data_IF_973377761260
#
_entry.id   IF_973377761260
#
_cell.length_a   1.000
_cell.length_b   1.000
_cell.length_c   1.000
_cell.angle_alpha   90.00
_cell.angle_beta   90.00
_cell.angle_gamma   90.00
#
_symmetry.space_group_name_H-M   'P 1'
#
loop_
_entity.id
_entity.type
_entity.pdbx_description
1 polymer ?
#
# COMPACT_ATOMS: atom_id res chain seq x y z
N UNK A 1 -48.70 -4.94 42.54
CA UNK A 1 -48.03 -6.19 42.36
C UNK A 1 -46.60 -5.53 41.81
N UNK A 2 -45.63 -6.14 42.17
CA UNK A 2 -43.76 -6.56 41.72
C UNK A 2 -44.05 -7.57 41.43
N UNK A 3 -43.57 -7.77 40.54
CA UNK A 3 -42.59 -9.41 40.12
C UNK A 3 -41.07 -9.23 40.04
N UNK A 4 -40.55 -9.83 41.18
CA UNK A 4 -39.09 -9.78 41.10
C UNK A 4 -38.79 -11.01 40.70
N UNK A 5 -37.56 -10.69 39.66
CA UNK A 5 -36.89 -12.07 38.99
C UNK A 5 -35.78 -12.32 39.58
N UNK A 6 -35.85 -13.71 40.09
CA UNK A 6 -35.06 -14.04 41.08
C UNK A 6 -33.51 -14.30 39.96
N UNK A 7 -32.18 -13.64 40.70
CA UNK A 7 -30.76 -14.05 40.76
C UNK A 7 -30.37 -15.43 40.90
N UNK A 8 -29.73 -16.23 39.15
CA UNK A 8 -28.69 -16.96 39.54
C UNK A 8 -28.23 -17.64 38.48
N UNK A 9 -27.53 -17.43 37.42
CA UNK A 9 -26.38 -18.22 36.53
C UNK A 9 -25.06 -17.98 37.25
N UNK A 10 -24.25 -19.08 37.80
CA UNK A 10 -23.09 -19.27 37.80
C UNK A 10 -22.49 -19.36 36.69
N UNK A 11 -21.31 -18.46 37.10
CA UNK A 11 -19.94 -19.29 36.71
C UNK A 11 -19.39 -18.92 34.82
N UNK A 12 -19.08 -18.01 34.36
CA UNK A 12 -18.19 -18.47 33.28
C UNK A 12 -16.72 -18.09 33.84
N UNK A 13 -15.45 -18.68 34.00
CA UNK A 13 -14.97 -18.23 33.93
C UNK A 13 -14.20 -17.24 33.03
N UNK A 14 -13.37 -16.34 33.97
CA UNK A 14 -12.95 -15.40 33.23
C UNK A 14 -11.83 -15.86 32.14
N UNK A 15 -11.47 -15.59 30.65
CA UNK A 15 -10.66 -16.25 29.98
C UNK A 15 -9.80 -15.01 30.23
N UNK A 16 -8.50 -15.67 31.33
CA UNK A 16 -7.44 -15.58 31.54
C UNK A 16 -6.80 -14.92 29.79
N UNK A 17 -6.06 -13.79 29.72
CA UNK A 17 -5.36 -13.03 29.03
C UNK A 17 -4.63 -14.13 28.43
N UNK A 18 -4.75 -14.40 26.94
CA UNK A 18 -3.72 -15.28 26.16
C UNK A 18 -3.67 -14.10 25.17
N UNK A 19 -2.03 -13.70 24.90
CA UNK A 19 -1.55 -13.18 23.89
C UNK A 19 -1.63 -14.05 22.93
N UNK A 20 -2.91 -14.45 22.23
CA UNK A 20 -2.83 -14.49 20.75
C UNK A 20 -2.52 -13.38 20.17
N UNK A 21 -1.37 -12.91 20.01
CA UNK A 21 -0.76 -12.30 18.96
C UNK A 21 -0.72 -12.73 17.48
N UNK A 22 -1.86 -13.39 17.07
CA UNK A 22 -1.65 -13.69 15.49
C UNK A 22 -1.45 -12.42 15.24
N UNK A 23 -0.16 -12.31 14.41
CA UNK A 23 0.01 -11.28 13.22
C UNK A 23 -0.93 -11.66 12.23
N UNK A 24 -2.07 -11.55 11.73
CA UNK A 24 -3.23 -11.74 11.00
C UNK A 24 -2.56 -11.27 10.06
N UNK A 25 -1.79 -12.73 8.92
CA UNK A 25 -0.83 -12.29 7.78
C UNK A 25 -1.88 -11.57 6.89
N UNK A 26 -2.06 -10.37 6.82
CA UNK A 26 -2.47 -10.17 6.03
C UNK A 26 -2.38 -10.18 4.45
N UNK A 27 -3.25 -10.93 3.80
CA UNK A 27 -2.69 -11.72 1.97
C UNK A 27 -1.75 -10.83 1.40
N UNK A 28 -0.88 -11.30 0.84
CA UNK A 28 0.11 -10.00 0.26
C UNK A 28 -0.56 -9.87 -0.83
N UNK A 29 -0.84 -8.77 -1.47
CA UNK A 29 -1.40 -8.60 -2.72
C UNK A 29 -0.61 -8.07 -3.69
N UNK A 30 0.04 -9.57 -4.44
CA UNK A 30 1.83 -8.91 -5.39
C UNK A 30 1.00 -9.40 -6.47
N UNK A 31 1.93 -7.95 -7.30
CA UNK A 31 1.64 -8.53 -8.46
C UNK A 31 3.00 -8.23 -9.57
N UNK A 32 3.02 -8.85 -10.29
CA UNK A 32 4.19 -8.92 -11.22
C UNK A 32 3.37 -8.21 -12.67
N UNK A 33 4.77 -7.32 -12.97
CA UNK A 33 4.33 -5.96 -14.19
C UNK A 33 5.22 -5.98 -15.29
N UNK A 34 5.25 -5.45 -16.29
CA UNK A 34 6.47 -4.63 -17.55
C UNK A 34 5.71 -3.41 -17.56
N UNK A 35 6.55 -2.16 -17.00
CA UNK A 35 6.55 -0.95 -17.15
C UNK A 35 7.53 -0.36 -18.14
N UNK A 36 7.32 0.16 -18.82
CA UNK A 36 8.30 0.79 -19.62
C UNK A 36 9.73 0.09 -20.37
N UNK A 37 9.04 -1.54 -20.46
CA UNK A 37 10.27 -2.17 -20.61
C UNK A 37 10.61 -2.86 -19.54
N UNK A 38 10.27 -2.68 -18.40
CA UNK A 38 11.18 -3.03 -17.19
C UNK A 38 10.10 -4.06 -16.98
N UNK A 39 10.53 -5.37 -16.15
CA UNK A 39 9.90 -6.23 -15.22
C UNK A 39 9.72 -6.17 -13.93
N UNK A 40 8.84 -5.83 -12.96
CA UNK A 40 9.21 -5.61 -11.70
C UNK A 40 8.23 -6.15 -10.95
N UNK A 41 8.10 -6.75 -9.56
CA UNK A 41 7.54 -7.32 -8.85
C UNK A 41 7.00 -5.94 -7.54
N UNK A 42 5.84 -5.73 -7.63
CA UNK A 42 5.23 -4.74 -6.87
C UNK A 42 4.53 -5.51 -5.48
N UNK A 43 4.67 -4.70 -3.91
CA UNK A 43 3.59 -5.31 -3.19
C UNK A 43 2.60 -4.43 -3.09
N UNK A 44 1.08 -4.26 -3.36
CA UNK A 44 0.46 -3.65 -3.81
C UNK A 44 -0.06 -3.06 -2.45
N UNK A 45 -0.25 -3.74 -1.56
CA UNK A 45 -0.45 -3.17 -0.15
C UNK A 45 0.66 -2.10 0.80
N UNK A 46 1.91 -1.93 0.06
CA UNK A 46 3.21 -0.65 0.42
C UNK A 46 2.44 0.19 -0.55
N UNK A 47 1.90 1.45 0.68
CA UNK A 47 1.84 2.25 -0.62
C UNK A 47 2.13 4.16 -0.35
N UNK A 48 2.46 3.83 1.17
CA UNK A 48 2.46 5.24 2.26
C UNK A 48 3.87 4.95 2.59
N UNK A 49 4.91 4.85 1.91
CA UNK A 49 6.39 4.57 1.74
C UNK A 49 7.21 5.76 0.86
N UNK A 50 8.53 6.12 1.16
CA UNK A 50 9.16 6.39 -0.08
C UNK A 50 10.17 5.37 -0.62
N UNK A 51 10.39 5.45 -1.80
CA UNK A 51 11.49 4.43 -2.67
C UNK A 51 10.82 4.30 -4.11
N UNK A 52 11.61 3.63 -4.74
CA UNK A 52 10.52 2.87 -6.22
C UNK A 52 9.42 2.44 -6.23
N UNK A 53 8.56 3.02 -6.88
CA UNK A 53 6.90 2.84 -7.22
C UNK A 53 6.76 2.46 -8.13
N UNK A 54 5.43 1.40 -8.80
CA UNK A 54 4.72 1.70 -9.92
C UNK A 54 3.34 2.85 -9.19
N UNK A 55 3.01 3.85 -10.18
CA UNK A 55 2.50 4.98 -10.29
C UNK A 55 1.40 5.06 -11.16
N UNK A 56 0.63 5.93 -10.83
CA UNK A 56 -0.48 6.93 -11.84
C UNK A 56 -0.05 8.36 -11.69
N UNK A 57 0.11 9.19 -13.17
CA UNK A 57 0.18 10.55 -12.77
C UNK A 57 -1.12 10.92 -12.98
N UNK A 58 -0.96 12.16 -13.17
CA UNK A 58 -2.26 13.13 -13.34
C UNK A 58 -2.94 12.70 -14.90
N UNK A 59 -1.98 12.86 -15.21
CA UNK A 59 -2.58 12.48 -17.03
C UNK A 59 -3.07 10.85 -17.24
N UNK A 60 -3.16 10.33 -16.47
CA UNK A 60 -3.93 8.85 -16.28
C UNK A 60 -1.88 7.53 -16.77
N UNK A 61 -1.08 8.29 -17.32
CA UNK A 61 0.11 7.25 -17.26
C UNK A 61 0.23 6.64 -16.36
N UNK A 62 0.43 4.95 -16.64
CA UNK A 62 1.31 4.28 -15.47
C UNK A 62 3.13 4.39 -15.56
N UNK A 63 3.57 4.58 -14.72
CA UNK A 63 5.05 4.37 -14.64
C UNK A 63 5.96 4.41 -13.78
N UNK A 64 7.21 3.71 -13.57
CA UNK A 64 7.70 3.61 -12.52
C UNK A 64 8.44 5.00 -12.29
N UNK A 65 8.62 4.78 -10.94
CA UNK A 65 9.01 6.35 -10.22
C UNK A 65 9.21 5.94 -8.69
N UNK A 66 10.79 7.16 -8.04
CA UNK A 66 10.83 7.63 -7.09
C UNK A 66 10.05 8.19 -6.51
N UNK A 67 9.07 7.52 -5.77
CA UNK A 67 8.21 9.05 -5.01
C UNK A 67 8.82 8.95 -3.17
N UNK A 68 8.59 10.05 -2.75
CA UNK A 68 8.57 10.70 -1.36
C UNK A 68 7.47 10.40 -0.59
N UNK A 69 7.10 9.97 0.28
CA UNK A 69 5.95 9.98 1.06
C UNK A 69 5.80 10.85 1.47
N UNK A 70 4.38 11.62 1.18
CA UNK A 70 3.26 12.88 1.77
C UNK A 70 3.31 13.07 3.28
N UNK A 71 3.99 14.22 3.59
CA UNK A 71 4.23 14.71 4.73
C UNK A 71 3.32 16.02 5.17
N UNK A 72 2.63 16.78 4.59
CA UNK A 72 2.04 18.12 4.70
C UNK A 72 0.38 17.72 4.98
N UNK A 73 -0.24 16.51 4.85
CA UNK A 73 -1.24 16.62 4.86
C UNK A 73 -1.99 16.71 3.59
N UNK A 74 -1.74 16.76 2.49
CA UNK A 74 -2.37 17.22 1.66
C UNK A 74 -2.58 15.88 0.38
N UNK A 75 -3.77 15.63 0.53
CA UNK A 75 -3.70 14.16 0.41
C UNK A 75 -5.28 13.98 -0.79
N UNK A 76 -4.66 14.61 -1.98
CA UNK A 76 -5.88 14.22 -3.32
C UNK A 76 -6.24 13.02 -4.03
N UNK A 77 -5.55 11.96 -3.08
CA UNK A 77 -5.44 10.92 -4.03
C UNK A 77 -5.93 10.10 -2.53
N UNK A 78 -6.24 10.10 -1.83
CA UNK A 78 -6.32 9.89 -0.52
C UNK A 78 -5.08 8.80 0.24
N UNK A 79 -5.29 7.92 1.26
CA UNK A 79 -4.11 7.58 1.59
C UNK A 79 -3.13 6.45 0.45
N UNK A 80 -3.35 6.55 -0.80
CA UNK A 80 -2.38 6.44 -1.53
C UNK A 80 -1.22 7.89 -2.59
N UNK A 81 -1.47 8.68 -1.38
CA UNK A 81 -0.88 9.82 -2.53
C UNK A 81 0.24 9.71 -1.56
N UNK A 82 1.52 10.01 -2.68
CA UNK A 82 3.04 10.27 -2.80
C UNK A 82 3.44 11.77 -3.17
N UNK A 83 4.16 11.88 -3.29
CA UNK A 83 5.25 12.80 -3.64
C UNK A 83 6.17 12.47 -4.60
N UNK A 84 6.44 13.02 -6.21
CA UNK A 84 6.86 12.39 -7.53
C UNK A 84 8.00 13.54 -7.65
N UNK A 85 8.37 13.15 -8.99
CA UNK A 85 9.62 14.33 -9.17
C UNK A 85 8.99 16.06 -8.95
N UNK A 86 10.43 16.19 -8.68
CA UNK A 86 10.18 18.05 -8.21
C UNK A 86 9.99 18.88 -9.72
N UNK A 87 10.13 19.77 -10.07
CA UNK A 87 9.73 20.30 -11.55
C UNK A 87 9.74 21.93 -10.82
N UNK A 88 10.11 22.67 -11.55
CA UNK A 88 9.85 24.19 -11.74
C UNK A 88 8.44 24.49 -12.03
N UNK A 89 8.33 25.68 -11.17
CA UNK A 89 6.82 25.92 -11.06
C UNK A 89 6.63 27.34 -12.10
N UNK A 90 5.68 27.39 -13.12
CA UNK A 90 5.68 28.41 -13.86
C UNK A 90 5.21 29.99 -12.70
N UNK A 91 5.08 29.62 -11.37
CA UNK A 91 5.17 30.82 -10.31
C UNK A 91 6.02 30.91 -9.44
N UNK A 92 7.48 30.72 -9.95
CA UNK A 92 8.74 30.56 -9.06
C UNK A 92 8.85 29.20 -8.25
N UNK A 93 10.18 28.99 -7.74
CA UNK A 93 9.87 28.04 -6.52
C UNK A 93 10.72 26.79 -7.38
N UNK A 94 10.24 25.27 -6.41
CA UNK A 94 10.49 24.37 -7.29
C UNK A 94 9.22 23.46 -6.39
N UNK A 95 8.32 23.04 -7.33
CA UNK A 95 6.79 22.38 -7.32
C UNK A 95 7.18 20.55 -7.05
N UNK A 96 6.02 19.55 -6.35
CA UNK A 96 6.01 18.64 -7.05
C UNK A 96 4.81 17.98 -7.25
N UNK A 97 4.52 17.36 -8.14
CA UNK A 97 3.41 16.75 -8.57
C UNK A 97 2.76 15.49 -7.09
N UNK A 98 1.54 15.43 -6.65
CA UNK A 98 0.93 14.50 -6.29
C UNK A 98 1.01 13.00 -7.10
N UNK A 99 0.72 11.92 -6.87
CA UNK A 99 1.01 11.00 -7.21
C UNK A 99 -0.12 9.57 -6.91
N UNK A 100 -0.66 8.82 -7.55
CA UNK A 100 -1.29 7.84 -7.03
C UNK A 100 -0.36 6.45 -6.98
N UNK A 101 -0.04 5.76 -5.86
CA UNK A 101 1.04 4.90 -5.59
C UNK A 101 -0.31 3.82 -5.99
N UNK A 102 0.34 2.80 -6.63
CA UNK A 102 -0.26 1.68 -7.50
C UNK A 102 1.08 0.22 -6.38
N UNK A 103 1.28 0.27 -6.06
CA UNK A 103 2.39 -0.58 -5.40
C UNK A 103 3.93 0.24 -4.87
N UNK A 104 4.90 -0.58 -3.89
CA UNK A 104 5.99 -0.59 -3.99
C UNK A 104 6.94 -1.87 -4.47
N UNK A 105 7.77 -1.35 -5.26
CA UNK A 105 8.58 -2.24 -5.88
C UNK A 105 9.40 -2.87 -5.04
N UNK A 106 9.41 -4.35 -5.27
CA UNK A 106 9.83 -5.35 -4.26
C UNK A 106 10.74 -6.12 -4.79
N UNK A 107 12.04 -6.69 -4.34
CA UNK A 107 12.70 -7.86 -4.80
C UNK A 107 11.54 -8.87 -5.31
N UNK A 108 12.46 -9.49 -6.75
CA UNK A 108 11.32 -10.72 -7.03
C UNK A 108 11.28 -11.72 -5.95
N UNK A 109 10.52 -12.35 -5.37
CA UNK A 109 10.31 -13.40 -4.70
C UNK A 109 11.03 -14.74 -5.36
N UNK A 110 12.01 -14.83 -4.41
CA UNK A 110 13.15 -16.62 -5.34
C UNK A 110 11.82 -17.52 -5.30
N UNK A 111 11.26 -17.96 -6.16
CA UNK A 111 10.43 -18.96 -6.58
C UNK A 111 10.55 -19.77 -7.79
N UNK A 112 11.34 -19.93 -7.90
CA UNK A 112 11.52 -21.39 -9.32
C UNK A 112 11.68 -20.64 -10.91
N UNK A 113 12.89 -19.99 -11.40
CA UNK A 113 12.35 -20.08 -13.18
C UNK A 113 10.99 -20.04 -13.53
N UNK A 114 10.45 -18.96 -13.18
CA UNK A 114 9.75 -18.34 -14.92
C UNK A 114 9.82 -16.98 -15.14
N UNK A 115 10.98 -17.06 -16.03
CA UNK A 115 11.01 -14.98 -16.33
C UNK A 115 9.20 -15.63 -17.12
N UNK A 116 8.96 -13.75 -16.78
CA UNK A 116 7.99 -13.21 -17.59
C UNK A 116 8.65 -12.58 -18.36
N UNK A 117 8.39 -13.51 -19.39
CA UNK A 117 8.28 -13.42 -21.10
C UNK A 117 7.65 -11.97 -21.72
N UNK A 118 8.00 -10.88 -21.77
CA UNK A 118 6.97 -9.84 -21.78
C UNK A 118 7.75 -10.01 -23.73
N UNK A 119 6.97 -10.42 -24.63
CA UNK A 119 7.34 -11.15 -25.94
C UNK A 119 6.99 -9.13 -26.36
N UNK A 120 8.53 -8.33 -26.42
CA UNK A 120 8.27 -7.23 -27.67
C UNK A 120 7.73 -7.52 -29.05
N UNK A 121 6.22 -7.82 -29.55
CA UNK A 121 6.84 -7.30 -30.71
C UNK A 121 6.55 -5.91 -31.13
#
# INVERSE_FOLDING_TARGET
>A
MQHAVPANAAGLPIAIDMPIRARHHQPRNLCAMVIDGEAVWVDINRYDETGRAVIIEHDGRIRLMDVEQEYIGFRPFGARTALGQRFKSPHGGVARNSVIVVGMVIDAPIRGVRLIDGELS
#
